data_IF_744588873022
#
_entry.id   IF_744588873022
#
_cell.length_a   1.000
_cell.length_b   1.000
_cell.length_c   1.000
_cell.angle_alpha   90.00
_cell.angle_beta   90.00
_cell.angle_gamma   90.00
#
_symmetry.space_group_name_H-M   'P 1'
#
loop_
_entity.id
_entity.type
_entity.pdbx_description
1 polymer ?
#
# COMPACT_ATOMS: atom_id res chain seq x y z
N UNK A 1 4.77 11.09 11.15
CA UNK A 1 4.08 10.26 11.21
C UNK A 1 3.93 9.07 10.29
N UNK A 2 4.47 9.13 9.20
CA UNK A 2 4.61 8.12 8.32
C UNK A 2 5.60 7.35 8.61
N UNK A 3 7.05 7.22 9.35
CA UNK A 3 7.84 6.27 9.50
C UNK A 3 7.68 5.86 10.75
N UNK A 4 6.75 6.04 11.94
CA UNK A 4 6.97 4.77 12.69
C UNK A 4 5.66 3.41 11.99
N UNK A 5 4.74 4.22 11.38
CA UNK A 5 4.31 3.37 10.96
C UNK A 5 4.82 1.91 9.83
N UNK A 6 5.98 2.08 8.64
CA UNK A 6 7.10 1.47 8.18
C UNK A 6 7.61 1.04 8.73
N UNK A 7 8.32 1.19 10.10
CA UNK A 7 8.70 0.17 10.99
C UNK A 7 8.19 -0.80 11.79
N UNK A 8 6.86 -0.38 12.05
CA UNK A 8 5.77 -1.23 12.63
C UNK A 8 5.46 -2.84 11.29
N UNK A 9 5.08 -2.03 10.13
CA UNK A 9 5.51 -3.07 8.92
C UNK A 9 6.50 -3.66 8.78
N UNK A 10 7.89 -3.55 8.90
CA UNK A 10 8.61 -4.00 8.30
C UNK A 10 8.79 -5.75 9.89
N UNK A 11 8.75 -4.97 11.08
CA UNK A 11 8.86 -5.67 12.40
C UNK A 11 8.17 -6.67 12.19
N UNK A 12 6.59 -6.73 11.51
CA UNK A 12 5.86 -7.93 11.99
C UNK A 12 5.63 -8.50 10.11
N UNK A 13 6.87 -8.30 9.45
CA UNK A 13 6.69 -8.84 8.44
C UNK A 13 7.74 -9.92 8.38
N UNK A 14 8.89 -9.42 9.47
CA UNK A 14 9.96 -10.26 10.03
C UNK A 14 9.66 -11.34 10.77
N UNK A 15 8.81 -11.25 11.76
CA UNK A 15 8.20 -11.91 12.32
C UNK A 15 7.49 -13.03 11.90
N UNK A 16 6.57 -12.48 10.61
CA UNK A 16 5.89 -13.44 9.76
C UNK A 16 7.06 -14.56 9.47
N UNK A 17 8.11 -14.21 8.39
CA UNK A 17 8.88 -14.40 7.72
C UNK A 17 9.61 -15.51 8.58
N UNK A 18 9.90 -15.09 9.95
CA UNK A 18 10.77 -15.95 10.38
C UNK A 18 9.95 -17.11 11.11
N UNK A 19 8.79 -16.81 11.14
CA UNK A 19 7.41 -18.38 11.47
C UNK A 19 7.22 -19.47 10.59
N UNK A 20 7.31 -18.51 9.08
CA UNK A 20 7.22 -19.50 7.65
C UNK A 20 8.37 -20.54 7.82
N UNK A 21 9.47 -19.37 8.35
CA UNK A 21 11.25 -20.29 7.90
C UNK A 21 11.01 -21.65 9.49
N UNK A 22 10.74 -21.14 10.10
CA UNK A 22 10.65 -22.28 11.48
C UNK A 22 9.83 -23.31 10.65
N UNK A 23 8.42 -23.11 10.29
CA UNK A 23 7.79 -23.67 9.97
C UNK A 23 8.07 -24.73 8.74
N UNK A 24 9.09 -24.43 7.88
CA UNK A 24 9.42 -25.37 6.64
C UNK A 24 10.55 -25.87 7.11
N UNK A 25 11.44 -25.45 8.03
CA UNK A 25 12.34 -26.15 8.67
C UNK A 25 11.68 -27.13 9.77
N UNK A 26 11.30 -27.20 10.39
CA UNK A 26 10.60 -28.57 10.90
C UNK A 26 9.73 -29.44 9.83
N UNK A 27 9.03 -28.85 9.30
CA UNK A 27 8.12 -30.29 8.64
C UNK A 27 8.84 -30.64 7.67
N UNK A 28 10.39 -30.68 6.72
CA UNK A 28 11.22 -30.98 6.15
C UNK A 28 11.73 -31.72 7.11
N UNK A 29 12.40 -31.38 8.32
CA UNK A 29 13.33 -32.17 9.47
C UNK A 29 12.31 -33.48 9.49
N UNK A 30 10.83 -33.44 9.88
CA UNK A 30 10.11 -34.59 9.97
C UNK A 30 9.69 -35.82 9.01
N UNK A 31 9.95 -35.05 7.33
CA UNK A 31 9.82 -35.40 6.38
C UNK A 31 11.22 -36.37 5.97
N UNK A 32 12.89 -35.68 6.51
CA UNK A 32 13.49 -36.53 6.15
C UNK A 32 13.73 -37.61 7.55
N UNK A 33 13.15 -37.45 8.98
CA UNK A 33 13.44 -38.58 9.73
C UNK A 33 12.25 -39.82 9.28
N UNK A 34 11.02 -38.97 8.48
CA UNK A 34 9.97 -40.74 7.92
C UNK A 34 10.96 -41.05 7.14
N UNK A 35 11.77 -40.21 6.08
CA UNK A 35 12.84 -41.35 4.90
C UNK A 35 13.90 -41.47 5.73
N UNK A 36 13.99 -41.63 6.88
CA UNK A 36 15.50 -42.35 6.93
C UNK A 36 14.43 -43.88 6.73
N UNK A 37 15.43 -45.05 6.32
CA UNK A 37 15.17 -46.01 6.37
C UNK A 37 15.78 -46.76 7.64
N UNK A 38 14.80 -47.14 8.18
CA UNK A 38 14.67 -48.10 9.43
C UNK A 38 15.47 -49.50 9.50
N UNK A 39 16.73 -49.56 9.12
CA UNK A 39 17.78 -50.18 9.53
C UNK A 39 17.10 -51.11 10.70
N UNK A 40 16.11 -51.95 10.75
CA UNK A 40 16.33 -52.96 11.25
C UNK A 40 17.51 -54.02 10.84
N UNK A 41 18.51 -54.36 11.50
CA UNK A 41 19.67 -55.00 11.14
C UNK A 41 19.31 -56.64 11.10
N UNK A 42 18.55 -56.84 9.93
CA UNK A 42 18.59 -58.36 9.30
C UNK A 42 20.15 -58.33 8.94
N UNK A 43 20.97 -59.21 8.64
CA UNK A 43 21.13 -60.34 9.98
C UNK A 43 22.89 -60.26 10.15
N UNK A 44 23.16 -61.58 10.99
CA UNK A 44 23.97 -62.14 10.33
C UNK A 44 23.45 -63.68 10.25
N UNK A 45 23.25 -64.76 8.81
CA UNK A 45 22.81 -65.82 8.74
C UNK A 45 23.94 -66.58 9.81
N UNK A 46 23.74 -67.54 10.52
CA UNK A 46 24.10 -68.62 11.19
C UNK A 46 24.30 -68.61 12.79
N UNK A 47 23.90 -68.76 13.53
CA UNK A 47 24.06 -69.54 14.96
C UNK A 47 22.62 -69.97 15.37
N UNK A 48 22.31 -71.10 15.83
CA UNK A 48 21.49 -71.80 16.81
C UNK A 48 20.07 -72.11 16.75
N UNK A 49 19.64 -72.97 17.15
CA UNK A 49 18.34 -73.08 17.81
C UNK A 49 18.77 -73.24 19.06
N UNK A 50 17.63 -71.50 19.36
CA UNK A 50 17.08 -71.29 20.62
C UNK A 50 16.65 -70.09 20.61
N UNK A 51 15.11 -70.40 21.23
CA UNK A 51 13.97 -68.96 21.73
C UNK A 51 13.06 -68.35 20.35
N UNK A 52 11.90 -70.52 20.37
CA UNK A 52 11.19 -69.75 20.54
C UNK A 52 10.05 -69.75 21.68
N UNK A 53 10.14 -68.14 22.27
CA UNK A 53 9.04 -68.41 22.94
C UNK A 53 9.23 -66.55 23.68
N UNK A 54 9.31 -65.99 22.72
CA UNK A 54 8.92 -64.54 23.10
C UNK A 54 7.56 -63.94 22.08
N UNK A 55 7.32 -64.40 20.80
CA UNK A 55 6.51 -63.87 19.75
C UNK A 55 5.12 -63.47 20.24
N UNK A 56 5.40 -62.12 21.08
CA UNK A 56 4.38 -61.05 21.17
C UNK A 56 3.58 -60.53 20.16
N UNK A 57 2.76 -60.06 19.69
CA UNK A 57 2.08 -59.75 18.37
C UNK A 57 3.21 -58.19 17.28
N UNK A 58 3.29 -59.28 15.97
CA UNK A 58 3.95 -58.27 15.34
C UNK A 58 3.27 -57.47 13.94
N UNK A 59 1.89 -57.33 15.00
CA UNK A 59 1.06 -56.56 14.45
C UNK A 59 1.03 -54.53 14.47
N UNK A 60 2.14 -54.57 14.87
CA UNK A 60 2.73 -53.15 15.51
C UNK A 60 3.64 -52.59 14.36
N UNK A 61 4.10 -53.22 13.53
CA UNK A 61 5.64 -53.01 12.45
C UNK A 61 4.37 -52.25 11.12
N UNK A 62 3.02 -52.80 10.48
CA UNK A 62 2.37 -52.23 9.49
C UNK A 62 1.72 -51.01 9.80
N UNK A 63 1.22 -51.19 11.30
CA UNK A 63 0.48 -50.08 12.11
C UNK A 63 1.20 -48.63 12.09
N UNK A 64 2.79 -48.90 12.46
CA UNK A 64 4.02 -47.78 12.62
C UNK A 64 4.38 -47.75 11.26
N UNK A 65 4.39 -48.21 10.37
CA UNK A 65 4.81 -47.86 8.90
C UNK A 65 3.58 -46.70 8.18
N UNK A 66 2.48 -47.42 8.52
CA UNK A 66 1.18 -46.56 7.92
C UNK A 66 1.58 -45.34 8.61
N UNK A 67 1.39 -44.95 9.44
CA UNK A 67 1.41 -43.72 10.90
C UNK A 67 2.91 -43.20 10.04
N UNK A 68 3.46 -43.66 10.01
CA UNK A 68 5.02 -42.45 9.36
C UNK A 68 4.57 -42.28 8.02
N UNK A 69 3.89 -43.28 7.29
CA UNK A 69 3.43 -41.91 5.69
C UNK A 69 2.55 -41.46 5.82
N UNK A 70 1.28 -41.55 7.10
CA UNK A 70 0.61 -40.22 7.22
C UNK A 70 0.84 -39.06 7.65
N UNK A 71 2.33 -39.37 8.72
CA UNK A 71 3.11 -38.36 8.92
C UNK A 71 3.92 -37.40 7.69
N UNK A 72 4.12 -38.48 6.74
CA UNK A 72 5.23 -37.47 5.90
C UNK A 72 4.50 -36.81 4.72
N UNK A 73 2.96 -37.29 4.52
CA UNK A 73 2.27 -36.62 3.80
C UNK A 73 1.25 -35.26 4.04
N UNK A 74 0.95 -35.24 5.62
CA UNK A 74 0.92 -34.17 6.59
C UNK A 74 2.07 -33.40 6.81
N UNK A 75 3.42 -33.72 6.57
CA UNK A 75 4.44 -32.60 6.75
C UNK A 75 4.65 -32.22 5.16
N UNK A 76 4.44 -33.13 4.30
CA UNK A 76 4.88 -32.87 2.65
C UNK A 76 3.68 -31.72 2.69
N UNK A 77 2.19 -31.37 2.89
CA UNK A 77 0.98 -30.64 2.68
C UNK A 77 1.75 -29.49 3.66
N UNK A 78 2.05 -29.13 4.62
CA UNK A 78 2.54 -28.33 5.54
C UNK A 78 3.54 -27.11 4.89
N UNK A 79 4.59 -28.32 4.02
CA UNK A 79 5.41 -27.40 3.81
C UNK A 79 4.67 -26.49 2.37
N UNK A 80 4.43 -27.22 1.88
CA UNK A 80 3.78 -26.33 0.49
C UNK A 80 3.11 -25.33 1.17
N UNK A 81 2.08 -25.42 2.35
CA UNK A 81 1.33 -24.36 2.73
C UNK A 81 2.24 -23.10 2.68
N UNK A 82 3.50 -23.64 3.82
CA UNK A 82 4.03 -22.36 4.64
C UNK A 82 5.27 -21.76 3.25
N UNK A 83 4.96 -22.50 2.11
CA UNK A 83 5.89 -22.10 1.26
C UNK A 83 4.59 -20.85 0.38
N UNK A 84 3.51 -21.72 0.20
CA UNK A 84 2.54 -20.73 -0.62
C UNK A 84 2.70 -19.30 0.42
N UNK A 85 2.45 -19.19 1.61
CA UNK A 85 2.62 -18.24 2.88
C UNK A 85 3.62 -17.51 2.51
N UNK A 86 4.87 -17.60 2.17
CA UNK A 86 6.21 -16.87 1.93
C UNK A 86 6.03 -16.13 0.43
N UNK A 87 5.46 -17.11 -0.22
CA UNK A 87 4.78 -16.57 -1.84
C UNK A 87 3.67 -15.35 -1.64
N UNK A 88 2.96 -15.65 -0.85
CA UNK A 88 1.91 -14.41 -0.47
C UNK A 88 2.68 -13.15 0.28
N UNK A 89 3.55 -13.41 1.04
CA UNK A 89 4.60 -12.23 1.74
C UNK A 89 5.22 -11.54 0.88
N UNK A 90 5.88 -12.30 0.00
CA UNK A 90 6.82 -11.45 -1.41
C UNK A 90 5.94 -10.74 -2.34
N UNK A 91 4.48 -11.08 -1.99
CA UNK A 91 3.28 -10.70 -3.06
C UNK A 91 3.05 -9.35 -1.95
N UNK A 92 2.75 -9.22 -0.94
CA UNK A 92 2.39 -8.55 -0.38
C UNK A 92 3.72 -6.73 -0.28
N UNK A 93 4.67 -7.25 0.14
CA UNK A 93 6.19 -6.54 -0.12
C UNK A 93 5.95 -5.70 -1.39
N UNK A 94 5.79 -6.65 -2.44
CA UNK A 94 5.95 -5.82 -3.84
C UNK A 94 5.01 -5.25 -4.08
N UNK A 95 3.82 -5.28 -3.55
CA UNK A 95 2.71 -4.08 -3.32
C UNK A 95 2.51 -2.99 -2.94
N UNK A 96 3.58 -3.40 -1.61
CA UNK A 96 4.07 -2.40 -1.10
C UNK A 96 4.86 -1.26 -1.31
N UNK A 97 5.87 -1.93 -2.26
CA UNK A 97 6.83 -0.91 -2.77
C UNK A 97 6.55 -0.43 -4.01
N UNK A 98 5.59 -1.03 -4.74
CA UNK A 98 5.02 -0.80 -5.97
C UNK A 98 4.27 0.43 -5.35
N UNK A 99 2.89 0.75 -4.50
CA UNK A 99 2.56 1.88 -4.03
C UNK A 99 3.35 3.22 -3.50
N UNK A 100 4.59 2.91 -2.43
CA UNK A 100 5.49 4.01 -2.20
C UNK A 100 6.09 4.58 -3.72
N UNK A 101 6.33 3.45 -4.37
CA UNK A 101 6.76 4.58 -6.17
C UNK A 101 5.79 5.40 -6.09
N UNK A 102 4.36 4.83 -6.45
CA UNK A 102 3.44 5.97 -7.01
C UNK A 102 2.84 6.70 -6.12
N UNK A 103 3.04 6.83 -4.60
CA UNK A 103 2.84 8.62 -3.81
C UNK A 103 4.09 9.00 -4.27
N UNK A 104 5.05 8.31 -4.11
CA UNK A 104 6.67 9.44 -4.78
C UNK A 104 6.40 10.28 -6.12
N UNK A 105 5.57 9.57 -6.94
CA UNK A 105 5.69 10.29 -8.02
C UNK A 105 4.42 10.89 -8.11
N UNK A 106 3.63 10.98 -7.60
CA UNK A 106 2.32 12.00 -7.83
C UNK A 106 3.17 12.83 -7.00
N UNK A 107 3.48 12.82 -5.83
CA UNK A 107 4.07 14.10 -5.44
C UNK A 107 4.93 15.16 -6.38
N UNK A 108 5.88 14.42 -6.76
CA UNK A 108 6.70 15.02 -7.68
C UNK A 108 6.02 15.51 -8.97
N UNK A 109 4.86 15.04 -9.30
CA UNK A 109 3.23 15.47 -10.29
C UNK A 109 3.00 16.59 -10.02
N UNK A 110 2.63 17.10 -8.63
CA UNK A 110 1.94 17.73 -8.24
C UNK A 110 2.27 18.61 -8.24
N UNK A 111 3.95 19.01 -7.52
CA UNK A 111 4.79 20.09 -7.80
C UNK A 111 5.45 20.55 -9.18
N UNK A 112 5.31 19.67 -9.97
CA UNK A 112 5.18 20.28 -11.38
C UNK A 112 3.78 20.56 -11.75
N UNK A 113 2.87 20.17 -11.97
CA UNK A 113 1.64 21.29 -12.33
C UNK A 113 1.18 22.23 -11.49
N UNK A 114 2.16 22.19 -10.06
CA UNK A 114 1.64 23.68 -9.34
C UNK A 114 2.72 24.47 -9.51
N UNK A 115 3.63 24.60 -9.87
CA UNK A 115 4.74 24.99 -10.72
C UNK A 115 4.61 25.74 -12.53
N UNK A 116 4.09 24.76 -13.10
CA UNK A 116 3.66 25.21 -14.16
C UNK A 116 2.31 25.93 -14.74
N UNK A 117 1.14 25.88 -13.53
CA UNK A 117 0.41 26.96 -12.97
C UNK A 117 0.58 28.17 -12.76
N UNK A 118 1.38 28.38 -11.47
CA UNK A 118 2.03 29.26 -11.48
C UNK A 118 3.17 29.86 -12.53
N UNK A 119 3.65 29.54 -13.14
CA UNK A 119 4.34 30.26 -14.30
C UNK A 119 3.08 31.02 -15.46
N UNK A 120 2.06 29.95 -15.50
CA UNK A 120 1.43 30.43 -16.97
C UNK A 120 0.27 31.50 -15.96
N UNK A 121 -0.03 32.10 -14.51
CA UNK A 121 -0.95 32.88 -14.32
C UNK A 121 0.02 33.67 -14.41
N UNK A 122 1.22 34.01 -13.93
CA UNK A 122 2.68 34.98 -13.64
C UNK A 122 2.66 35.48 -15.41
N UNK A 123 2.42 34.64 -16.64
CA UNK A 123 2.44 35.41 -17.90
C UNK A 123 1.78 35.47 -18.20
N UNK A 124 0.24 35.29 -17.76
CA UNK A 124 -0.73 35.80 -17.60
C UNK A 124 -1.16 36.93 -17.20
N UNK A 125 -0.82 37.32 -16.00
CA UNK A 125 -0.40 38.44 -15.39
C UNK A 125 0.46 39.84 -16.21
N UNK A 126 1.64 39.11 -16.47
CA UNK A 126 2.20 39.89 -17.17
C UNK A 126 1.89 40.51 -18.97
N UNK A 127 1.11 39.52 -19.53
CA UNK A 127 0.20 39.81 -20.48
C UNK A 127 -1.11 41.05 -20.40
N UNK A 128 -1.84 40.78 -19.14
CA UNK A 128 -2.63 41.81 -19.17
C UNK A 128 -1.96 43.02 -18.76
N UNK A 129 -0.64 43.15 -17.95
CA UNK A 129 -0.32 44.31 -17.32
C UNK A 129 0.35 45.12 -18.97
N UNK A 130 0.67 44.58 -19.70
CA UNK A 130 1.39 44.95 -21.18
C UNK A 130 0.07 45.43 -22.10
N UNK A 131 -0.84 44.78 -22.42
CA UNK A 131 -2.52 45.22 -22.71
C UNK A 131 -2.86 46.67 -22.11
N UNK A 132 -2.76 46.65 -21.07
CA UNK A 132 -3.54 48.01 -20.60
C UNK A 132 -2.20 49.11 -20.15
N UNK A 133 -1.13 48.79 -20.14
CA UNK A 133 0.05 49.78 -20.59
C UNK A 133 -0.06 50.36 -22.15
N UNK A 134 -0.73 49.05 -22.71
CA UNK A 134 -0.69 49.85 -24.57
C UNK A 134 -1.82 50.78 -24.85
N UNK A 135 -2.96 49.90 -23.93
CA UNK A 135 -4.63 51.31 -24.17
C UNK A 135 -4.22 52.43 -23.17
N UNK A 136 -3.29 52.52 -22.38
CA UNK A 136 -3.39 54.04 -21.46
C UNK A 136 -2.03 54.70 -22.84
N UNK A 137 -0.96 54.08 -23.59
CA UNK A 137 -0.60 54.85 -24.31
C UNK A 137 -1.54 55.06 -25.53
N UNK A 138 -2.44 54.41 -26.04
CA UNK A 138 -3.03 54.76 -27.25
C UNK A 138 -4.20 55.92 -26.14
N UNK A 139 -4.57 55.76 -25.15
CA UNK A 139 -5.58 56.92 -24.54
C UNK A 139 -4.84 58.05 -24.71
N UNK A 140 -3.67 58.31 -24.45
CA UNK A 140 -2.84 59.47 -24.26
C UNK A 140 -2.19 59.81 -25.56
N UNK A 141 -1.48 59.28 -26.44
CA UNK A 141 -1.71 59.78 -27.81
C UNK A 141 -2.93 60.26 -28.48
N UNK A 142 -3.90 59.73 -27.72
CA UNK A 142 -5.45 60.43 -28.49
C UNK A 142 -5.99 61.83 -27.75
N UNK A 143 -5.11 62.10 -26.34
CA UNK A 143 -5.18 63.37 -25.65
C UNK A 143 -4.19 63.99 -25.98
N UNK A 144 -3.23 63.76 -26.25
CA UNK A 144 -2.14 64.76 -27.17
C UNK A 144 -2.22 65.60 -28.63
N UNK A 145 -2.98 64.42 -29.54
CA UNK A 145 -3.71 64.98 -30.75
C UNK A 145 -4.50 65.47 -30.97
N UNK A 146 -5.93 65.24 -29.72
CA UNK A 146 -6.83 65.93 -29.89
C UNK A 146 -6.83 67.62 -29.11
N UNK A 147 -5.27 68.03 -28.36
CA UNK A 147 -4.45 69.27 -27.83
C UNK A 147 -4.24 70.25 -28.90
N UNK A 148 -3.96 69.75 -30.02
CA UNK A 148 -3.23 70.60 -31.16
C UNK A 148 -4.20 71.10 -32.27
N UNK A 149 -5.60 70.41 -32.18
CA UNK A 149 -6.30 71.24 -32.78
C UNK A 149 -7.79 71.94 -32.68
N UNK A 150 -7.67 72.59 -32.01
CA UNK A 150 -8.97 73.98 -32.02
C UNK A 150 -8.74 74.63 -33.25
N UNK A 151 -8.85 74.04 -34.06
CA UNK A 151 -9.22 74.30 -35.30
C UNK A 151 -9.68 73.20 -36.31
N UNK A 152 -10.99 72.69 -36.90
CA UNK A 152 -10.97 72.23 -38.11
C UNK A 152 -11.12 70.75 -37.95
N UNK A 153 -12.70 69.61 -38.30
CA UNK A 153 -12.51 68.82 -38.95
C UNK A 153 -13.22 67.43 -37.73
N UNK A 154 -14.65 67.17 -38.43
CA UNK A 154 -15.15 65.79 -37.64
C UNK A 154 -14.29 64.96 -38.48
N UNK A 155 -14.54 64.30 -38.31
CA UNK A 155 -14.43 62.38 -38.60
C UNK A 155 -15.32 61.36 -38.06
N UNK A 156 -16.50 61.29 -38.04
CA UNK A 156 -16.97 60.26 -37.76
C UNK A 156 -16.44 58.91 -38.04
N UNK A 157 -16.49 58.01 -37.10
CA UNK A 157 -16.69 56.54 -37.23
C UNK A 157 -15.72 55.34 -37.28
N UNK A 158 -15.48 54.39 -36.14
CA UNK A 158 -15.06 53.20 -36.17
C UNK A 158 -16.07 52.64 -34.89
N UNK A 159 -16.94 52.01 -35.50
CA UNK A 159 -17.81 51.48 -34.46
C UNK A 159 -17.00 50.02 -34.66
N UNK A 160 -16.19 49.56 -33.43
CA UNK A 160 -15.47 47.73 -33.65
C UNK A 160 -16.85 47.44 -33.10
N UNK A 161 -17.06 46.28 -33.86
CA UNK A 161 -18.64 45.52 -33.28
C UNK A 161 -18.01 44.39 -32.30
N UNK A 162 -18.46 44.12 -31.30
CA UNK A 162 -18.80 42.92 -30.87
C UNK A 162 -17.88 42.49 -29.69
N UNK A 163 -17.25 42.05 -28.61
CA UNK A 163 -16.39 41.61 -27.84
C UNK A 163 -17.00 39.66 -28.40
N UNK A 164 -16.60 38.89 -28.53
CA UNK A 164 -16.20 37.26 -27.89
C UNK A 164 -17.50 37.35 -27.11
N UNK A 165 -18.22 36.07 -26.86
CA UNK A 165 -19.15 35.88 -25.37
C UNK A 165 -17.72 35.04 -24.77
N UNK A 166 -18.15 35.83 -23.08
CA UNK A 166 -17.24 34.78 -22.45
C UNK A 166 -17.46 33.51 -22.32
N UNK A 167 -16.35 32.67 -22.49
CA UNK A 167 -16.57 31.11 -22.04
C UNK A 167 -17.39 30.84 -20.92
N UNK A 168 -18.66 30.09 -21.06
CA UNK A 168 -19.45 29.71 -19.75
C UNK A 168 -18.99 29.25 -19.51
N UNK A 169 -19.62 29.17 -17.83
CA UNK A 169 -18.39 28.48 -16.55
C UNK A 169 -19.10 26.82 -16.66
N UNK A 170 -18.44 25.81 -17.46
CA UNK A 170 -19.18 24.70 -16.92
C UNK A 170 -18.81 24.21 -15.92
N UNK A 171 -19.93 22.95 -15.25
CA UNK A 171 -20.35 22.74 -13.76
C UNK A 171 -18.50 22.05 -13.16
N UNK A 172 -18.55 22.95 -12.07
CA UNK A 172 -17.55 21.97 -10.83
C UNK A 172 -17.58 21.01 -10.59
N UNK A 173 -17.01 19.62 -10.54
CA UNK A 173 -17.07 18.36 -9.72
C UNK A 173 -17.13 18.97 -8.56
N UNK A 174 -18.38 18.89 -7.94
CA UNK A 174 -18.30 18.47 -6.49
C UNK A 174 -17.81 19.29 -5.41
N UNK A 175 -18.46 20.40 -4.33
CA UNK A 175 -18.16 20.25 -3.19
C UNK A 175 -17.63 19.07 -2.58
N UNK A 176 -16.67 18.91 -2.09
CA UNK A 176 -16.27 17.90 -1.60
C UNK A 176 -15.01 18.45 -0.20
N UNK A 177 -15.59 19.44 0.49
CA UNK A 177 -14.66 20.60 1.74
C UNK A 177 -15.63 20.40 2.57
N UNK A 178 -15.38 20.06 3.83
CA UNK A 178 -15.54 20.28 5.03
C UNK A 178 -16.91 19.92 5.79
N UNK A 179 -17.01 18.96 6.11
CA UNK A 179 -17.66 18.18 7.46
C UNK A 179 -16.58 18.16 8.39
N UNK A 180 -15.16 18.86 8.36
CA UNK A 180 -14.54 18.14 9.93
C UNK A 180 -14.39 19.15 11.36
N UNK A 181 -15.67 19.25 11.90
CA UNK A 181 -15.49 19.74 13.04
C UNK A 181 -16.44 19.15 14.44
N UNK A 182 -15.79 18.94 14.95
CA UNK A 182 -16.31 18.13 16.12
C UNK A 182 -17.30 16.65 16.41
N UNK A 183 -16.11 15.89 16.93
CA UNK A 183 -16.56 14.95 17.71
C UNK A 183 -14.79 13.96 18.34
N UNK A 184 -14.39 14.57 18.87
CA UNK A 184 -13.27 14.22 19.59
C UNK A 184 -13.64 14.80 21.54
N UNK A 185 -14.72 14.48 21.78
CA UNK A 185 -14.64 14.89 23.50
C UNK A 185 -15.59 13.85 24.08
N UNK A 186 -14.92 12.29 24.66
CA UNK A 186 -15.79 11.65 25.30
C UNK A 186 -14.40 10.43 25.59
N UNK A 187 -13.89 10.89 26.51
CA UNK A 187 -12.67 10.24 27.26
C UNK A 187 -13.79 10.02 28.67
N UNK A 188 -14.21 8.94 29.03
CA UNK A 188 -14.95 8.55 30.23
C UNK A 188 -15.31 7.08 30.15
N UNK A 189 -14.37 6.20 31.45
CA UNK A 189 -15.10 5.10 31.88
C UNK A 189 -15.71 3.69 31.63
N UNK A 190 -14.76 2.94 31.22
CA UNK A 190 -15.38 1.39 30.87
C UNK A 190 -14.11 0.61 31.00
N UNK A 191 -13.56 0.66 32.60
CA UNK A 191 -12.35 -0.61 32.68
C UNK A 191 -12.31 -0.36 34.24
N UNK A 192 -13.40 -1.24 34.50
CA UNK A 192 -13.88 -1.86 36.48
C UNK A 192 -13.41 -3.16 36.11
N UNK A 193 -12.09 -3.14 37.33
CA UNK A 193 -11.71 -4.68 36.94
C UNK A 193 -13.41 -5.39 38.04
N UNK A 194 -13.14 -6.96 37.16
CA UNK A 194 -14.03 -8.00 37.47
C UNK A 194 -14.16 -8.27 39.30
N UNK A 195 -15.40 -8.19 40.09
CA UNK A 195 -14.73 -8.94 41.40
C UNK A 195 -14.37 -9.97 41.57
N UNK A 196 -14.19 -10.19 42.85
CA UNK A 196 -13.47 -11.45 43.05
C UNK A 196 -14.47 -12.27 43.67
N UNK A 197 -14.25 -13.67 42.89
CA UNK A 197 -15.26 -14.60 43.24
C UNK A 197 -15.20 -15.52 44.77
N UNK A 198 -16.96 -15.42 45.28
CA UNK A 198 -16.89 -15.56 46.75
C UNK A 198 -16.80 -17.04 46.16
N UNK A 199 -15.99 -17.98 47.05
CA UNK A 199 -16.20 -19.13 47.60
C UNK A 199 -16.80 -19.22 48.80
N UNK A 200 -17.86 -19.96 47.89
CA UNK A 200 -18.93 -20.37 49.23
C UNK A 200 -18.70 -21.91 49.83
N UNK A 201 -18.53 -21.87 51.08
CA UNK A 201 -18.19 -23.37 52.36
C UNK A 201 -20.02 -23.17 52.52
#
# INVERSE_FOLDING_TARGET
MAATSALVVEEDYNKRLDLEMDALEANLGTLLRAAQPTTTPSAPAAAGFARAAAAGPVLKAPLALEADRYQATVAASNLVRAAEQLLALTSELKEALVLNDFARLNGVLYRRAHATRQALAARARSAHALTATLGAVETLLAATTGSTGAGAGAIAGVQCMAAPPAPSPSPSPSAAADADADADAVMADADAPPPPSASTA
#
